data_IF_271536838873
#
_entry.id   IF_271536838873
#
_cell.length_a   1.000
_cell.length_b   1.000
_cell.length_c   1.000
_cell.angle_alpha   90.00
_cell.angle_beta   90.00
_cell.angle_gamma   90.00
#
_symmetry.space_group_name_H-M   'P 1'
#
loop_
_entity.id
_entity.type
_entity.pdbx_description
1 polymer ?
#
# COMPACT_ATOMS: atom_id res chain seq x y z
N UNK A 1 2.83 21.59 10.03
CA UNK A 1 2.82 20.36 8.90
C UNK A 1 1.33 19.58 8.40
N UNK A 2 1.29 20.66 7.37
CA UNK A 2 -0.03 19.95 6.92
C UNK A 2 -0.72 18.91 7.04
N UNK A 3 -2.49 18.91 7.77
CA UNK A 3 -3.37 17.76 8.40
C UNK A 3 -3.73 16.80 7.69
N UNK A 4 -3.31 16.68 6.41
CA UNK A 4 -3.55 15.16 5.55
C UNK A 4 -2.78 14.45 5.75
N UNK A 5 -1.53 14.92 6.06
CA UNK A 5 0.03 14.48 6.50
C UNK A 5 0.03 13.88 7.63
N UNK A 6 -0.44 14.68 8.43
CA UNK A 6 -0.09 14.17 10.29
C UNK A 6 -1.84 13.34 10.56
N UNK A 7 -3.02 13.29 9.97
CA UNK A 7 -3.50 11.91 9.36
C UNK A 7 -3.10 10.63 8.61
N UNK A 8 -2.31 10.57 7.85
CA UNK A 8 -1.62 9.58 7.29
C UNK A 8 -0.73 9.16 8.52
N UNK A 9 -0.13 9.77 8.86
CA UNK A 9 1.13 9.32 9.68
C UNK A 9 0.32 8.51 10.91
N UNK A 10 -0.49 9.46 11.85
CA UNK A 10 -0.99 8.59 12.65
C UNK A 10 -2.31 7.52 12.00
N UNK A 11 -2.75 7.11 10.76
CA UNK A 11 -3.33 6.30 10.44
C UNK A 11 -2.63 4.90 10.37
N UNK A 12 -1.54 5.19 9.88
CA UNK A 12 -0.40 4.12 9.47
C UNK A 12 0.40 3.47 10.80
N UNK A 13 0.46 4.84 11.50
CA UNK A 13 1.37 4.15 13.06
C UNK A 13 0.08 3.44 13.71
N UNK A 14 -0.75 3.92 13.94
CA UNK A 14 -1.71 3.59 14.79
C UNK A 14 -2.03 2.10 14.12
N UNK A 15 -1.69 1.93 12.77
CA UNK A 15 -2.31 0.42 11.94
C UNK A 15 -1.34 -0.59 12.16
N UNK A 16 -0.12 -0.24 12.43
CA UNK A 16 1.20 -1.13 12.23
C UNK A 16 1.20 -1.50 14.30
N UNK A 17 1.23 -0.22 15.01
CA UNK A 17 1.00 -1.19 16.29
C UNK A 17 -0.34 -1.91 16.59
N UNK A 18 -1.29 -1.91 16.29
CA UNK A 18 -2.23 -2.69 15.88
C UNK A 18 -2.02 -4.40 15.26
N UNK A 19 -1.35 -3.93 14.29
CA UNK A 19 -0.92 -5.20 13.50
C UNK A 19 0.21 -5.84 14.04
N UNK A 20 1.00 -5.09 15.01
CA UNK A 20 2.39 -5.78 15.90
C UNK A 20 1.46 -6.33 16.94
N UNK A 21 0.48 -5.63 17.80
CA UNK A 21 0.22 -6.31 19.16
C UNK A 21 -0.70 -7.57 19.03
N UNK A 22 -1.54 -7.22 17.98
CA UNK A 22 -2.46 -8.74 17.27
C UNK A 22 -1.54 -9.90 16.73
N UNK A 23 -0.27 -9.89 16.22
CA UNK A 23 0.32 -11.23 16.47
C UNK A 23 1.33 -11.16 17.53
N UNK A 24 1.58 -10.48 18.31
CA UNK A 24 1.90 -10.68 19.74
C UNK A 24 0.77 -11.30 20.37
N UNK A 25 -0.22 -10.87 20.63
CA UNK A 25 -1.01 -11.48 21.12
C UNK A 25 -1.55 -13.05 20.54
N UNK A 26 -1.78 -13.41 19.66
CA UNK A 26 -1.75 -14.44 18.83
C UNK A 26 -0.68 -15.34 19.04
N UNK A 27 0.92 -15.09 19.02
CA UNK A 27 1.80 -15.73 19.50
C UNK A 27 1.65 -16.20 21.30
N UNK A 28 1.44 -15.15 21.82
CA UNK A 28 1.21 -15.46 23.20
C UNK A 28 0.00 -16.56 23.69
N UNK A 29 -1.27 -16.38 22.69
CA UNK A 29 -2.17 -17.11 23.19
C UNK A 29 -2.00 -19.01 22.34
N UNK A 30 -1.26 -18.74 21.80
CA UNK A 30 -0.71 -19.87 21.29
C UNK A 30 0.12 -20.91 21.90
N UNK A 31 0.70 -20.22 23.20
CA UNK A 31 1.62 -20.49 24.16
C UNK A 31 0.70 -20.77 25.15
N UNK A 32 -0.24 -20.09 25.83
CA UNK A 32 -1.41 -20.07 26.90
C UNK A 32 -2.45 -20.78 27.12
N UNK A 33 -2.67 -21.32 25.60
CA UNK A 33 -3.65 -22.33 25.53
C UNK A 33 -5.03 -21.40 25.13
N UNK A 34 -4.94 -20.22 25.07
CA UNK A 34 -6.01 -19.21 24.24
C UNK A 34 -5.74 -18.67 23.13
N UNK A 35 -5.79 -19.34 21.68
CA UNK A 35 -5.62 -19.21 20.96
C UNK A 35 -6.18 -17.95 20.50
N UNK A 36 -5.90 -16.53 19.99
CA UNK A 36 -6.50 -15.64 19.07
C UNK A 36 -6.93 -15.89 17.55
N UNK A 37 -8.49 -16.62 17.64
CA UNK A 37 -9.03 -17.18 16.08
C UNK A 37 -9.13 -15.74 15.53
N UNK A 38 -8.85 -15.68 14.14
CA UNK A 38 -9.11 -14.62 13.60
C UNK A 38 -7.96 -13.85 13.35
N UNK A 39 -6.97 -13.78 14.04
CA UNK A 39 -6.12 -12.72 14.05
C UNK A 39 -5.51 -12.30 13.07
N UNK A 40 -5.05 -13.91 11.78
CA UNK A 40 -4.22 -13.53 10.69
C UNK A 40 -4.64 -12.59 9.91
N UNK A 41 -6.50 -12.96 9.70
CA UNK A 41 -7.37 -12.21 9.43
C UNK A 41 -7.64 -10.36 9.52
N UNK A 42 -7.23 -10.19 10.50
CA UNK A 42 -7.45 -9.01 11.48
C UNK A 42 -6.02 -8.34 10.98
N UNK A 43 -5.18 -8.94 11.06
CA UNK A 43 -3.84 -8.47 10.73
C UNK A 43 -3.76 -8.11 9.28
N UNK A 44 -4.60 -9.39 7.88
CA UNK A 44 -4.41 -8.80 6.98
C UNK A 44 -5.25 -7.82 6.69
N UNK A 45 -6.50 -7.21 7.36
CA UNK A 45 -7.02 -5.88 6.82
C UNK A 45 -6.30 -4.81 7.72
N UNK A 46 -5.89 -4.75 8.61
CA UNK A 46 -5.08 -3.42 9.32
C UNK A 46 -4.10 -3.80 8.47
N UNK A 47 -3.02 -4.21 8.03
CA UNK A 47 -1.83 -4.15 7.22
C UNK A 47 -2.12 -3.56 5.72
N UNK A 48 -3.48 -3.92 4.94
CA UNK A 48 -3.98 -3.69 3.87
C UNK A 48 -4.21 -2.16 3.88
N UNK A 49 -5.10 -1.71 4.76
CA UNK A 49 -5.75 0.10 5.26
C UNK A 49 -4.51 0.48 5.37
N UNK A 50 -3.59 0.27 6.39
CA UNK A 50 -2.75 1.32 6.85
C UNK A 50 -1.41 1.64 5.99
N UNK A 51 -1.04 0.35 5.33
CA UNK A 51 0.12 -0.13 4.22
C UNK A 51 -0.38 0.63 2.92
N UNK A 52 -1.98 0.38 2.40
CA UNK A 52 -1.90 1.02 1.14
C UNK A 52 -2.14 2.90 1.62
N UNK A 53 -2.35 3.36 2.99
CA UNK A 53 -2.66 4.72 2.66
C UNK A 53 -0.79 5.14 3.26
N UNK A 54 -0.29 4.77 3.57
CA UNK A 54 1.36 4.91 3.84
C UNK A 54 1.63 4.88 2.61
N UNK A 55 1.53 4.25 0.97
CA UNK A 55 1.99 4.16 0.26
C UNK A 55 1.79 5.52 -0.56
N UNK A 56 0.39 5.87 -0.69
CA UNK A 56 -0.22 7.15 -0.90
C UNK A 56 0.75 8.02 -0.09
N UNK A 57 0.82 8.13 1.02
CA UNK A 57 1.40 9.51 1.82
C UNK A 57 2.79 9.27 1.13
N UNK A 58 3.63 7.98 1.18
CA UNK A 58 5.06 8.26 0.58
C UNK A 58 5.16 8.39 -0.84
N UNK A 59 3.80 7.96 -1.34
CA UNK A 59 3.89 8.75 -3.19
C UNK A 59 3.75 10.49 -2.91
N UNK A 60 2.77 10.72 -2.27
CA UNK A 60 2.67 12.20 -2.36
C UNK A 60 3.78 12.90 -2.04
N UNK A 61 4.53 12.36 -1.03
CA UNK A 61 5.94 13.00 -0.36
C UNK A 61 7.28 13.18 -1.52
N UNK A 62 6.57 11.96 -2.69
CA UNK A 62 8.06 11.69 -3.55
C UNK A 62 9.29 11.07 -3.08
N UNK A 63 8.69 10.14 -1.49
CA UNK A 63 9.71 9.50 -1.36
C UNK A 63 9.53 7.80 -1.23
N UNK A 64 8.63 7.58 -2.68
CA UNK A 64 8.43 5.97 -2.59
C UNK A 64 9.04 5.53 -3.85
N UNK A 65 8.73 6.83 -5.26
CA UNK A 65 9.59 6.22 -6.15
C UNK A 65 10.69 6.82 -6.68
N UNK A 66 12.13 7.15 -5.60
CA UNK A 66 12.99 7.69 -5.77
C UNK A 66 13.82 6.82 -4.60
N UNK A 67 15.01 6.08 -5.34
CA UNK A 67 16.12 5.87 -4.50
C UNK A 67 16.89 7.09 -4.45
N UNK A 68 17.34 7.35 -3.19
CA UNK A 68 17.76 8.80 -2.60
C UNK A 68 19.21 8.21 -2.90
N UNK A 69 19.92 7.16 -2.50
CA UNK A 69 21.11 6.84 -2.29
C UNK A 69 21.96 6.81 -4.32
N UNK A 70 20.98 7.02 -4.93
CA UNK A 70 21.23 6.45 -6.21
C UNK A 70 21.31 8.62 -7.12
N UNK A 71 19.73 9.07 -6.47
CA UNK A 71 19.72 9.98 -7.56
C UNK A 71 20.69 11.34 -6.99
N UNK A 72 21.08 10.81 -5.51
CA UNK A 72 21.32 12.38 -4.51
C UNK A 72 22.94 11.73 -5.09
N UNK A 73 23.69 10.88 -5.84
CA UNK A 73 24.98 10.93 -6.79
C UNK A 73 25.12 11.60 -8.05
N UNK A 74 23.87 11.58 -8.67
CA UNK A 74 23.60 12.15 -10.09
C UNK A 74 23.23 13.35 -9.96
N UNK A 75 24.40 14.29 -11.01
CA UNK A 75 23.66 15.50 -10.88
C UNK A 75 23.40 15.87 -12.70
N UNK A 76 22.63 17.12 -12.90
CA UNK A 76 22.23 17.40 -14.52
C UNK A 76 21.31 16.70 -15.13
N UNK A 77 21.41 16.53 -16.62
CA UNK A 77 20.50 15.56 -17.10
C UNK A 77 20.52 13.99 -16.65
N UNK A 78 21.72 13.65 -15.86
CA UNK A 78 21.76 11.82 -16.34
C UNK A 78 20.47 12.11 -14.75
N UNK A 79 20.65 12.79 -13.91
CA UNK A 79 19.46 12.75 -12.48
C UNK A 79 18.19 12.67 -12.77
N UNK A 80 17.20 13.48 -14.10
CA UNK A 80 16.16 13.84 -14.79
C UNK A 80 16.03 12.37 -15.44
N UNK A 81 16.87 11.99 -16.13
CA UNK A 81 16.46 10.60 -16.74
C UNK A 81 16.46 10.03 -16.15
N UNK A 82 17.51 9.70 -14.52
CA UNK A 82 16.78 8.27 -13.96
C UNK A 82 15.64 8.24 -13.01
N UNK A 83 15.26 9.62 -12.62
CA UNK A 83 14.09 9.97 -12.31
C UNK A 83 12.90 9.69 -13.37
N UNK A 84 12.89 9.93 -14.17
CA UNK A 84 11.71 9.61 -15.00
C UNK A 84 11.82 8.19 -15.40
N UNK A 85 12.83 7.08 -15.70
CA UNK A 85 12.84 5.93 -15.64
C UNK A 85 12.32 5.67 -14.06
N UNK A 86 12.68 5.83 -13.06
CA UNK A 86 12.10 5.13 -11.86
C UNK A 86 10.72 5.30 -11.83
N UNK A 87 10.06 6.72 -12.55
CA UNK A 87 8.67 6.68 -12.19
C UNK A 87 7.71 5.98 -13.23
N UNK A 88 8.79 6.13 -14.61
CA UNK A 88 7.59 4.70 -15.39
C UNK A 88 7.88 3.61 -14.69
N UNK A 89 8.81 2.73 -14.27
CA UNK A 89 9.34 1.80 -13.79
C UNK A 89 8.26 1.28 -12.77
N UNK A 90 7.73 2.53 -11.66
CA UNK A 90 6.76 2.16 -10.86
C UNK A 90 5.81 2.28 -11.15
N UNK A 91 5.17 3.57 -12.12
CA UNK A 91 3.68 3.14 -12.75
C UNK A 91 3.68 1.82 -13.37
N UNK A 92 4.63 1.13 -14.12
CA UNK A 92 4.85 -0.57 -14.91
C UNK A 92 4.05 -1.35 -13.90
N UNK A 93 4.66 -1.17 -12.88
CA UNK A 93 4.93 -2.28 -11.40
C UNK A 93 3.23 -2.12 -10.58
N UNK A 94 3.07 -0.88 -10.72
CA UNK A 94 1.87 -0.38 -10.14
C UNK A 94 0.17 -0.89 -10.98
N UNK A 95 0.45 -0.75 -12.77
CA UNK A 95 -0.32 -1.27 -13.49
C UNK A 95 -0.07 -2.54 -13.48
N UNK A 96 0.64 -3.58 -13.73
CA UNK A 96 0.77 -5.00 -13.45
C UNK A 96 0.24 -5.38 -12.11
N UNK A 97 0.18 -4.70 -10.98
CA UNK A 97 -0.15 -5.15 -9.86
C UNK A 97 -1.94 -4.75 -9.74
N UNK A 98 -2.54 -3.69 -10.25
CA UNK A 98 -3.49 -3.97 -10.37
C UNK A 98 -4.75 -4.33 -11.18
N UNK A 99 -3.78 -4.56 -12.48
CA UNK A 99 -4.04 -5.52 -13.38
C UNK A 99 -4.31 -7.27 -12.75
N UNK A 100 -3.05 -7.87 -12.24
CA UNK A 100 -3.56 -8.53 -11.38
C UNK A 100 -4.20 -8.76 -10.42
N UNK A 101 -5.16 -7.69 -9.61
CA UNK A 101 -5.60 -7.62 -8.71
C UNK A 101 -7.29 -7.59 -9.25
N UNK A 102 -7.51 -6.94 -10.12
CA UNK A 102 -7.98 -7.03 -11.19
C UNK A 102 -8.82 -8.10 -11.74
N UNK A 103 -7.93 -8.95 -12.38
CA UNK A 103 -8.18 -10.17 -12.93
C UNK A 103 -8.79 -11.16 -11.66
N UNK A 104 -7.91 -11.27 -10.54
CA UNK A 104 -8.49 -12.32 -9.30
C UNK A 104 -9.74 -11.79 -8.70
N UNK A 105 -9.71 -10.43 -8.76
CA UNK A 105 -11.22 -9.80 -8.50
C UNK A 105 -12.30 -10.60 -9.09
N UNK A 106 -12.46 -10.34 -10.69
CA UNK A 106 -13.19 -10.61 -11.59
C UNK A 106 -13.18 -12.42 -11.32
N UNK A 107 -12.57 -13.05 -11.39
CA UNK A 107 -12.49 -14.50 -11.23
C UNK A 107 -13.26 -15.24 -10.07
N UNK A 108 -13.16 -14.04 -8.94
CA UNK A 108 -13.40 -14.80 -7.62
C UNK A 108 -14.86 -14.17 -7.25
N UNK A 109 -15.32 -13.06 -7.68
CA UNK A 109 -16.47 -12.14 -7.67
C UNK A 109 -17.87 -13.24 -7.41
N UNK A 110 -17.80 -14.24 -7.58
CA UNK A 110 -19.08 -15.47 -7.23
C UNK A 110 -18.95 -16.28 -6.22
N UNK A 111 -17.38 -16.63 -5.75
CA UNK A 111 -17.61 -17.14 -4.90
C UNK A 111 -17.57 -17.03 -3.47
N UNK A 112 -18.04 -15.96 -3.41
CA UNK A 112 -18.73 -15.27 -1.62
C UNK A 112 -17.55 -15.38 -0.65
N UNK A 113 -16.00 -14.95 -1.32
CA UNK A 113 -15.08 -15.02 -0.01
C UNK A 113 -15.45 -14.32 0.65
N UNK A 114 -15.69 -14.75 2.37
CA UNK A 114 -15.91 -14.43 3.43
C UNK A 114 -14.75 -14.81 4.34
N UNK A 115 -13.83 -14.55 5.03
CA UNK A 115 -13.55 -15.25 6.03
C UNK A 115 -13.89 -15.50 6.84
N UNK A 116 -12.78 -16.98 7.40
CA UNK A 116 -13.39 -17.93 8.14
C UNK A 116 -13.98 -18.24 9.34
N UNK A 117 -13.05 -16.91 10.05
CA UNK A 117 -13.27 -16.86 11.27
C UNK A 117 -14.27 -15.75 11.96
N UNK A 118 -13.51 -14.59 11.12
CA UNK A 118 -14.31 -13.09 11.26
C UNK A 118 -15.21 -12.81 10.74
N UNK A 119 -15.62 -13.47 9.34
CA UNK A 119 -16.45 -13.24 8.45
C UNK A 119 -16.05 -11.91 7.45
N UNK A 120 -14.82 -11.43 7.01
CA UNK A 120 -14.47 -10.46 6.58
C UNK A 120 -14.83 -11.29 5.04
N UNK A 121 -15.74 -9.68 4.46
CA UNK A 121 -15.59 -9.36 2.73
C UNK A 121 -14.43 -9.60 2.03
N UNK A 122 -14.00 -10.68 1.23
CA UNK A 122 -12.33 -10.37 0.83
C UNK A 122 -12.47 -9.37 -0.38
N UNK A 123 -13.87 -9.41 -1.05
CA UNK A 123 -14.23 -8.60 -2.32
C UNK A 123 -13.85 -7.04 -1.69
N UNK A 124 -14.27 -6.40 -0.82
CA UNK A 124 -14.40 -5.26 -0.23
C UNK A 124 -12.98 -4.99 0.04
N UNK A 125 -12.31 -6.02 0.37
CA UNK A 125 -10.44 -5.53 0.74
C UNK A 125 -10.06 -5.66 -0.83
N UNK A 126 -10.05 -6.41 -1.57
CA UNK A 126 -9.78 -6.12 -2.79
C UNK A 126 -9.99 -5.04 -3.63
N UNK A 127 -11.40 -4.30 -3.76
CA UNK A 127 -12.15 -3.35 -4.05
C UNK A 127 -11.21 -1.91 -3.52
N UNK A 128 -11.12 -2.17 -1.74
CA UNK A 128 -10.04 -1.05 -1.62
C UNK A 128 -8.25 -0.71 -2.33
N UNK A 129 -8.11 -1.92 -1.90
CA UNK A 129 -6.53 -1.85 -2.84
C UNK A 129 -6.89 -1.18 -3.91
N UNK A 130 -7.64 -1.73 -5.14
CA UNK A 130 -7.40 -1.46 -6.34
C UNK A 130 -7.53 0.11 -6.48
N UNK A 131 -8.88 0.61 -6.03
CA UNK A 131 -9.12 1.48 -5.71
C UNK A 131 -7.62 2.59 -4.85
N UNK A 132 -6.71 2.18 -4.26
CA UNK A 132 -5.45 2.58 -3.50
C UNK A 132 -4.67 2.78 -4.88
N UNK A 133 -4.27 1.49 -5.67
CA UNK A 133 -3.67 1.32 -6.65
C UNK A 133 -3.68 2.47 -7.99
N UNK A 134 -5.30 2.76 -8.24
CA UNK A 134 -5.67 3.39 -9.16
C UNK A 134 -5.14 5.09 -8.48
N UNK A 135 -5.24 5.41 -7.17
CA UNK A 135 -4.75 6.61 -6.73
C UNK A 135 -3.11 6.86 -6.79
N UNK A 136 -2.58 5.70 -6.94
CA UNK A 136 -1.14 5.97 -6.58
C UNK A 136 -0.78 6.40 -8.30
N UNK A 137 -1.31 5.18 -9.32
CA UNK A 137 -1.24 5.15 -10.42
C UNK A 137 -1.56 6.94 -10.99
N UNK A 138 -2.41 7.45 -10.43
CA UNK A 138 -3.08 9.20 -10.72
C UNK A 138 -1.91 9.78 -10.62
N UNK A 139 -1.42 9.93 -9.18
CA UNK A 139 -0.48 10.80 -8.55
C UNK A 139 0.91 10.10 -9.34
N UNK A 140 1.13 9.11 -9.57
CA UNK A 140 2.77 9.47 -10.39
C UNK A 140 2.39 9.37 -11.87
N UNK A 141 1.61 9.47 -13.08
CA UNK A 141 1.27 10.14 -13.93
C UNK A 141 1.52 11.53 -13.70
N UNK A 142 0.35 11.91 -12.76
CA UNK A 142 0.87 13.43 -12.67
C UNK A 142 1.99 14.30 -12.07
N UNK A 143 2.82 13.71 -11.55
CA UNK A 143 4.10 13.53 -11.50
C UNK A 143 5.37 13.65 -12.06
N UNK A 144 4.90 12.77 -13.04
CA UNK A 144 5.60 12.61 -14.43
C UNK A 144 5.11 13.76 -15.11
N UNK A 145 4.22 14.14 -16.25
CA UNK A 145 3.77 15.15 -16.42
C UNK A 145 4.28 16.84 -15.94
N UNK A 146 4.18 17.07 -14.42
CA UNK A 146 4.52 17.98 -13.91
C UNK A 146 6.08 18.10 -13.70
N UNK A 147 6.80 17.48 -13.80
CA UNK A 147 8.25 16.83 -13.98
C UNK A 147 8.87 17.69 -15.12
N UNK A 148 7.53 17.73 -16.36
CA UNK A 148 8.10 17.35 -17.86
C UNK A 148 8.19 19.26 -18.18
N UNK A 149 7.62 20.18 -17.01
CA UNK A 149 7.44 21.38 -17.42
C UNK A 149 8.69 22.12 -17.13
N UNK A 150 9.50 23.01 -18.06
CA UNK A 150 11.20 23.48 -18.19
C UNK A 150 11.05 24.58 -16.77
#
# INVERSE_FOLDING_TARGET
MNAARTMMIWTGGIALIIAAALNLLAVIGRHTGLPLKGAIELVQVVVLIGGSLALVAATLGRNHARVHLILDRLTGGNRDVAEWICTLLSILFYLMLLGGSCWLAVDLWGSQEVSELVGVPWWAMRAFLNLTLVVIIALLVRQLVEGRRP
#
